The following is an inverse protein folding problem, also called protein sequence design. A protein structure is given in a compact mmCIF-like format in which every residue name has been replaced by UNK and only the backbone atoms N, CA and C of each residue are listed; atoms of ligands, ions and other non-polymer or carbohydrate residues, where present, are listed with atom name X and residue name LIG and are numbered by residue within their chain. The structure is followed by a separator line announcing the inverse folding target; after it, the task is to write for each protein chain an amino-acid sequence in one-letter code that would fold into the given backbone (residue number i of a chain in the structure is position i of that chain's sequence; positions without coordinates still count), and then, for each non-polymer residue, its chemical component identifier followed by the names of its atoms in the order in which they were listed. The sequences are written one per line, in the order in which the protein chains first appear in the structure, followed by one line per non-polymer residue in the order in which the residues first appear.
data_IF_705480307554
#
_entry.id   IF_705480307554
#
_cell.length_a   1.000
_cell.length_b   1.000
_cell.length_c   1.000
_cell.angle_alpha   90.00
_cell.angle_beta   90.00
_cell.angle_gamma   90.00
#
_symmetry.space_group_name_H-M   'P 1'
#
loop_
_entity.id
_entity.type
_entity.pdbx_description
1 polymer ?
#
# COMPACT_ATOMS: atom_id res chain seq x y z
N UNK A 1 -16.26 5.80 -23.14
CA UNK A 1 -16.74 6.55 -21.73
C UNK A 1 -17.70 6.32 -21.06
N UNK A 2 -18.58 6.61 -21.64
CA UNK A 2 -20.02 6.62 -20.85
C UNK A 2 -20.30 4.63 -20.33
N UNK A 3 -19.95 4.22 -21.24
CA UNK A 3 -20.38 2.80 -20.89
C UNK A 3 -19.82 2.25 -18.97
N UNK A 4 -18.89 3.01 -18.55
CA UNK A 4 -18.68 2.41 -17.27
C UNK A 4 -18.32 3.44 -16.27
N UNK A 5 -19.53 4.63 -16.75
CA UNK A 5 -19.65 5.37 -15.48
C UNK A 5 -19.98 4.67 -14.19
N UNK A 6 -21.09 3.83 -14.04
CA UNK A 6 -21.67 3.13 -13.10
C UNK A 6 -20.86 2.30 -12.42
N UNK A 7 -19.33 1.94 -12.87
CA UNK A 7 -18.37 0.74 -12.49
C UNK A 7 -16.98 1.98 -11.82
N UNK A 8 -16.77 2.80 -12.48
CA UNK A 8 -15.67 3.72 -12.55
C UNK A 8 -15.94 4.97 -12.38
N UNK A 9 -15.30 5.21 -10.85
CA UNK A 9 -14.60 7.08 -10.59
C UNK A 9 -14.16 7.48 -11.23
N UNK A 10 -14.59 8.67 -12.14
CA UNK A 10 -13.66 9.75 -12.89
C UNK A 10 -13.61 10.83 -11.98
N UNK A 11 -13.93 10.44 -10.37
CA UNK A 11 -13.52 12.10 -10.18
C UNK A 11 -12.02 12.34 -9.93
N UNK A 12 -11.51 13.12 -9.85
CA UNK A 12 -10.14 13.43 -9.37
C UNK A 12 -10.09 13.80 -7.76
N UNK A 13 -10.67 13.87 -6.88
CA UNK A 13 -10.56 13.67 -5.66
C UNK A 13 -10.96 11.74 -5.19
N UNK A 14 -9.97 11.68 -4.11
CA UNK A 14 -10.22 10.32 -3.45
C UNK A 14 -11.28 10.05 -2.28
N UNK A 15 -11.88 9.03 -2.51
CA UNK A 15 -13.09 9.06 -1.29
C UNK A 15 -12.41 8.76 -0.25
N UNK A 16 -12.79 9.39 0.94
CA UNK A 16 -12.19 9.87 2.77
C UNK A 16 -12.32 8.52 3.31
N UNK A 17 -13.31 7.30 3.00
CA UNK A 17 -13.65 6.68 3.46
C UNK A 17 -14.25 5.01 2.51
N UNK A 18 -13.84 4.28 3.39
CA UNK A 18 -14.61 2.89 2.60
C UNK A 18 -16.23 2.80 2.25
N UNK A 19 -16.71 3.42 2.42
CA UNK A 19 -17.66 3.65 2.61
C UNK A 19 -18.66 4.32 1.46
N UNK A 20 -17.72 5.44 1.22
CA UNK A 20 -17.49 6.42 0.33
C UNK A 20 -17.34 6.10 -1.32
N UNK A 21 -16.25 5.01 -1.27
CA UNK A 21 -15.88 4.18 -2.37
C UNK A 21 -16.37 3.18 -2.79
N UNK A 22 -17.09 2.67 -1.91
CA UNK A 22 -18.24 1.44 -2.29
C UNK A 22 -18.91 1.87 -3.71
N UNK A 23 -19.12 0.24 -4.56
CA UNK A 23 -19.72 0.30 -4.98
C UNK A 23 -18.91 0.74 -6.71
N UNK A 24 -17.97 1.20 -6.45
CA UNK A 24 -16.68 2.22 -7.95
C UNK A 24 -15.66 1.39 -7.61
N UNK A 25 -15.11 1.62 -9.02
CA UNK A 25 -13.46 1.38 -9.03
C UNK A 25 -12.92 2.88 -8.99
N UNK A 26 -11.89 3.08 -8.19
CA UNK A 26 -11.75 4.08 -8.31
C UNK A 26 -10.05 3.90 -8.55
N UNK A 27 -9.44 4.73 -9.56
CA UNK A 27 -8.19 4.81 -10.29
C UNK A 27 -7.20 5.81 -9.54
N UNK A 28 -6.55 5.24 -9.23
CA UNK A 28 -4.81 5.95 -8.30
C UNK A 28 -3.83 5.78 -9.68
N UNK A 29 -3.93 6.86 -10.03
CA UNK A 29 -2.22 6.91 -11.51
C UNK A 29 -1.34 7.28 -10.67
N UNK A 30 -0.04 6.72 -11.42
CA UNK A 30 1.59 7.65 -11.43
C UNK A 30 1.49 8.24 -12.64
N UNK A 31 1.09 7.71 -13.51
CA UNK A 31 1.00 8.59 -14.52
C UNK A 31 -0.30 9.95 -14.78
N UNK A 32 -0.22 11.19 -15.80
CA UNK A 32 -0.76 12.13 -16.52
C UNK A 32 -2.32 11.38 -17.42
N UNK A 33 -3.03 10.92 -16.31
CA UNK A 33 -4.16 10.17 -16.78
C UNK A 33 -5.00 11.62 -16.75
N UNK A 34 -6.01 11.22 -18.33
CA UNK A 34 -7.23 12.58 -18.37
C UNK A 34 -8.16 12.30 -16.86
N UNK A 35 -8.34 11.34 -16.52
CA UNK A 35 -9.60 10.93 -15.26
C UNK A 35 -8.66 10.07 -14.17
N UNK A 36 -9.35 9.50 -13.17
CA UNK A 36 -8.49 9.53 -12.24
C UNK A 36 -8.34 10.51 -11.18
N UNK A 37 -8.04 9.86 -9.72
CA UNK A 37 -7.11 10.29 -9.06
C UNK A 37 -5.09 10.71 -9.27
N UNK A 38 -5.43 11.90 -10.03
CA UNK A 38 -4.05 12.27 -10.74
C UNK A 38 -2.98 12.81 -9.43
N UNK A 39 -2.25 11.37 -8.88
CA UNK A 39 -0.81 12.09 -8.81
C UNK A 39 -0.07 12.56 -9.96
N UNK A 40 -0.06 14.02 -9.57
CA UNK A 40 0.58 15.12 -10.80
C UNK A 40 1.53 14.79 -11.26
N UNK A 41 2.86 13.90 -9.88
CA UNK A 41 4.13 13.40 -10.51
C UNK A 41 4.35 12.54 -10.04
N UNK A 42 4.05 11.57 -10.43
CA UNK A 42 3.98 10.03 -10.37
C UNK A 42 5.27 9.48 -9.10
N UNK A 43 5.21 8.88 -7.95
CA UNK A 43 6.63 8.28 -7.49
C UNK A 43 7.19 7.53 -7.99
N UNK A 44 9.20 7.86 -8.03
CA UNK A 44 10.30 7.66 -8.34
C UNK A 44 9.96 6.01 -7.81
N UNK A 45 10.60 5.05 -7.99
CA UNK A 45 10.95 3.47 -8.33
C UNK A 45 11.17 3.60 -6.82
N UNK A 46 11.20 2.86 -5.95
CA UNK A 46 12.11 2.55 -4.93
C UNK A 46 12.53 3.84 -3.80
N UNK A 47 11.22 4.18 -3.60
CA UNK A 47 10.71 5.20 -2.49
C UNK A 47 10.08 5.52 -1.84
N UNK A 48 10.26 6.41 -0.83
CA UNK A 48 9.28 7.02 -0.08
C UNK A 48 8.61 8.58 -0.75
N UNK A 49 7.20 8.48 -0.81
CA UNK A 49 6.84 9.85 -1.59
C UNK A 49 5.55 10.48 -0.78
N UNK A 50 5.91 11.20 -0.94
CA UNK A 50 4.89 12.73 0.32
C UNK A 50 3.97 13.33 -0.46
N UNK A 51 3.21 13.76 -1.02
CA UNK A 51 2.60 14.79 -1.89
C UNK A 51 0.86 14.96 -1.23
N UNK A 52 0.37 16.06 -0.81
CA UNK A 52 -0.73 16.71 -0.78
C UNK A 52 -1.50 15.84 0.63
N UNK A 53 -2.38 15.21 0.06
CA UNK A 53 -3.32 13.61 0.86
C UNK A 53 -2.69 12.65 0.40
N UNK A 54 -1.12 12.29 -0.42
CA UNK A 54 -1.09 10.81 -0.49
C UNK A 54 0.49 10.75 0.21
N UNK A 55 0.35 9.29 0.80
CA UNK A 55 1.67 8.88 1.57
C UNK A 55 1.74 7.38 0.77
N UNK A 56 2.86 7.02 -0.09
CA UNK A 56 3.50 6.00 -1.09
C UNK A 56 4.76 5.51 0.10
N UNK A 57 5.02 4.37 0.53
CA UNK A 57 6.15 3.64 0.56
C UNK A 57 6.24 2.50 -0.17
N UNK A 58 6.92 2.80 -1.49
CA UNK A 58 7.67 2.06 -2.43
C UNK A 58 8.57 0.90 -2.28
N UNK A 59 9.62 1.00 -1.22
CA UNK A 59 10.70 0.77 -1.52
C UNK A 59 10.98 -0.91 -1.52
N UNK A 60 11.27 -1.45 -2.52
CA UNK A 60 11.13 -2.56 -2.91
C UNK A 60 12.64 -3.01 -3.41
N UNK A 61 13.70 -2.35 -3.31
CA UNK A 61 15.27 -2.73 -3.63
C UNK A 61 15.79 -2.64 -2.22
N UNK A 62 15.69 -4.03 -1.24
CA UNK A 62 16.08 -3.71 -0.44
C UNK A 62 18.10 -4.33 0.47
N UNK A 63 18.33 -4.28 0.99
CA UNK A 63 19.40 -4.81 1.35
C UNK A 63 18.95 -6.09 2.49
N UNK A 64 17.97 -5.95 3.30
CA UNK A 64 17.66 -6.90 4.12
C UNK A 64 16.00 -6.88 4.59
N UNK A 65 15.71 -8.05 4.74
CA UNK A 65 13.95 -7.95 5.31
C UNK A 65 14.07 -7.30 6.38
N UNK A 66 14.81 -7.04 7.58
CA UNK A 66 14.56 -6.38 8.42
C UNK A 66 13.98 -4.76 8.18
N UNK A 67 14.87 -4.09 7.36
CA UNK A 67 15.05 -3.27 6.56
C UNK A 67 13.36 -2.54 5.91
N UNK A 68 13.01 -3.41 4.98
CA UNK A 68 11.66 -3.68 4.73
C UNK A 68 10.63 -3.65 6.23
N UNK A 69 10.47 -4.34 7.06
CA UNK A 69 9.69 -4.58 8.30
C UNK A 69 9.71 -3.56 8.64
N UNK A 70 10.52 -2.38 9.10
CA UNK A 70 10.85 -0.83 9.65
C UNK A 70 10.36 -0.15 8.62
N UNK A 71 10.83 -0.31 7.28
CA UNK A 71 9.43 0.52 6.43
C UNK A 71 8.35 0.32 6.68
N UNK A 72 7.68 -0.85 6.50
CA UNK A 72 6.39 -1.16 6.51
C UNK A 72 6.15 -0.71 7.88
N UNK A 73 6.09 -0.82 9.52
CA UNK A 73 6.16 -0.24 10.78
C UNK A 73 5.80 1.05 10.64
N UNK A 74 6.84 2.13 9.87
CA UNK A 74 7.08 3.19 10.03
C UNK A 74 5.53 3.69 9.37
N UNK A 75 5.37 3.11 8.02
CA UNK A 75 4.16 3.85 6.85
C UNK A 75 3.16 3.71 7.83
N UNK A 76 2.81 2.69 8.52
CA UNK A 76 1.95 2.60 9.62
C UNK A 76 1.68 3.23 10.90
N UNK A 77 2.41 4.20 11.42
CA UNK A 77 2.79 4.96 12.39
C UNK A 77 2.09 6.42 11.34
N UNK A 78 2.56 5.87 9.67
CA UNK A 78 2.16 7.47 9.63
C UNK A 78 0.58 7.28 9.06
N UNK A 79 -0.21 6.13 9.69
CA UNK A 79 -1.36 5.98 8.90
C UNK A 79 -2.47 5.67 10.09
N UNK A 80 -1.66 5.70 11.28
CA UNK A 80 -2.17 5.91 12.67
C UNK A 80 -2.41 7.48 13.22
N UNK A 81 -0.79 8.38 12.73
CA UNK A 81 -1.07 9.09 12.95
C UNK A 81 -2.58 10.47 12.78
N UNK A 82 -3.12 10.66 13.93
CA UNK A 82 -4.60 11.82 13.71
C UNK A 82 -3.91 12.71 13.27
N UNK A 83 -3.14 13.86 13.29
CA UNK A 83 -2.89 15.19 12.40
C UNK A 83 -2.66 14.77 11.07
N UNK A 84 -2.52 13.27 10.54
CA UNK A 84 -2.26 13.34 9.00
C UNK A 84 -3.75 12.94 8.48
N UNK A 85 -4.01 12.82 7.39
CA UNK A 85 -5.60 12.59 6.74
C UNK A 85 -4.91 12.13 5.26
N UNK A 86 -3.52 11.62 5.49
CA UNK A 86 -3.25 10.96 4.14
C UNK A 86 -3.67 10.03 3.28
N UNK A 87 -3.92 9.47 2.65
CA UNK A 87 -3.92 8.14 1.67
C UNK A 87 -2.57 7.16 1.96
N UNK A 88 -2.89 6.68 2.61
CA UNK A 88 -1.46 6.01 2.91
C UNK A 88 -1.54 4.39 2.03
N UNK A 89 -0.21 4.28 1.26
CA UNK A 89 0.30 3.18 0.41
C UNK A 89 1.12 2.51 0.99
N UNK A 90 1.23 1.30 1.14
CA UNK A 90 2.03 0.37 2.03
C UNK A 90 2.04 -0.83 1.22
N UNK A 91 3.62 -0.66 0.63
CA UNK A 91 4.13 -1.94 0.00
C UNK A 91 4.70 -2.62 0.86
N UNK A 92 4.49 -4.20 1.19
CA UNK A 92 5.02 -5.20 1.85
C UNK A 92 5.95 -5.78 0.98
N UNK A 93 5.74 -5.75 -0.92
CA UNK A 93 6.44 -5.99 -1.96
C UNK A 93 7.93 -5.97 -1.79
N UNK A 94 8.85 -6.68 -2.03
CA UNK A 94 10.57 -6.83 -2.38
C UNK A 94 11.55 -6.96 -2.45
N UNK A 95 12.48 -7.27 -2.84
CA UNK A 95 13.39 -7.92 -3.24
C UNK A 95 14.73 -7.82 -2.80
N UNK A 96 15.50 -8.97 -2.83
CA UNK A 96 17.14 -8.59 -2.38
C UNK A 96 18.25 -8.46 -3.11
N UNK A 97 18.68 -7.13 -3.27
CA UNK A 97 19.38 -6.52 -4.49
C UNK A 97 20.76 -7.40 -4.03
N UNK A 98 21.26 -8.27 -2.79
CA UNK A 98 22.55 -8.08 -2.31
C UNK A 98 22.90 -9.35 -2.41
N UNK A 99 21.99 -10.50 -2.67
CA UNK A 99 21.69 -11.35 -2.86
C UNK A 99 22.30 -12.21 -3.76
N UNK A 100 23.00 -13.25 -3.99
CA UNK A 100 23.50 -14.08 -5.63
C UNK A 100 23.33 -15.40 -5.47
N UNK A 101 22.47 -15.55 -6.11
CA UNK A 101 21.62 -15.11 -6.94
C UNK A 101 20.21 -13.67 -6.66
N UNK A 102 20.17 -12.66 -7.13
CA UNK A 102 19.39 -12.27 -6.49
C UNK A 102 18.11 -12.19 -6.10
N UNK A 103 17.64 -12.33 -5.13
CA UNK A 103 16.39 -12.57 -4.68
C UNK A 103 14.95 -12.76 -5.52
N UNK A 104 14.37 -13.12 -5.90
CA UNK A 104 13.14 -12.98 -6.11
C UNK A 104 12.09 -11.98 -5.44
N UNK A 105 11.08 -11.68 -5.74
CA UNK A 105 9.88 -11.48 -4.89
C UNK A 105 9.31 -12.34 -4.17
N UNK A 106 9.22 -13.95 -4.38
CA UNK A 106 8.72 -15.02 -3.25
C UNK A 106 9.78 -15.48 -2.49
N UNK A 107 11.36 -14.60 -2.66
CA UNK A 107 12.08 -15.46 -1.69
C UNK A 107 11.49 -14.13 -0.10
N UNK A 108 11.30 -13.13 -0.75
CA UNK A 108 10.89 -11.97 0.76
C UNK A 108 9.77 -12.00 1.17
N UNK A 109 8.66 -12.55 -0.01
CA UNK A 109 7.00 -12.61 0.31
C UNK A 109 7.13 -13.80 1.69
N UNK A 110 8.05 -14.73 1.71
CA UNK A 110 8.52 -16.13 2.61
C UNK A 110 8.38 -15.52 4.27
N UNK A 111 9.14 -14.51 3.82
CA UNK A 111 9.77 -14.43 5.33
C UNK A 111 8.57 -13.00 5.92
N UNK A 112 8.38 -11.64 5.20
CA UNK A 112 8.03 -10.82 5.37
C UNK A 112 5.95 -11.12 5.53
N UNK A 113 5.53 -11.70 4.65
CA UNK A 113 4.11 -12.29 4.78
C UNK A 113 3.65 -12.36 6.35
N UNK A 114 4.32 -13.74 6.70
CA UNK A 114 4.12 -14.50 7.54
C UNK A 114 4.42 -13.79 9.06
N UNK A 115 5.45 -12.85 9.03
CA UNK A 115 6.19 -11.70 9.96
C UNK A 115 4.77 -10.97 10.13
N UNK A 116 4.11 -10.36 8.99
CA UNK A 116 3.23 -8.93 9.50
C UNK A 116 1.67 -9.57 9.31
N UNK A 117 1.48 -10.87 9.18
CA UNK A 117 0.17 -11.63 9.95
C UNK A 117 0.56 -11.27 11.37
N UNK A 118 1.77 -11.74 11.88
CA UNK A 118 2.10 -11.66 13.14
C UNK A 118 2.01 -10.87 13.77
N UNK A 119 2.46 -9.24 13.20
CA UNK A 119 2.61 -8.22 13.64
C UNK A 119 1.36 -7.39 13.91
N UNK A 120 0.82 -7.73 12.30
CA UNK A 120 -1.09 -7.13 12.83
C UNK A 120 -1.67 -8.00 13.98
N UNK A 121 -1.80 -8.99 14.15
CA UNK A 121 -1.79 -10.12 15.14
C UNK A 121 -2.10 -9.52 16.82
N UNK A 122 -0.39 -8.97 16.79
CA UNK A 122 0.23 -8.37 17.88
C UNK A 122 0.03 -7.10 18.21
N UNK A 123 0.06 -6.42 17.57
CA UNK A 123 0.07 -4.93 17.06
C UNK A 123 -1.56 -4.81 17.52
N UNK A 124 -2.23 -3.86 18.03
CA UNK A 124 -3.80 -3.10 17.59
C UNK A 124 -3.79 -1.50 17.12
N UNK A 125 -3.40 -1.87 15.89
CA UNK A 125 -3.05 -0.57 15.45
C UNK A 125 -4.58 -0.32 14.01
N UNK A 126 -5.27 0.85 14.32
CA UNK A 126 -6.23 1.18 13.57
C UNK A 126 -6.34 0.91 12.27
N UNK A 127 -5.46 1.42 11.67
CA UNK A 127 -5.12 2.18 10.22
C UNK A 127 -4.19 1.55 9.32
N UNK A 128 -4.01 0.28 8.75
CA UNK A 128 -2.95 0.19 7.80
C UNK A 128 -2.70 0.50 6.73
N UNK A 129 -3.04 1.44 6.14
CA UNK A 129 -3.29 1.90 4.91
C UNK A 129 -3.88 0.73 3.98
N UNK A 130 -3.39 1.26 2.69
CA UNK A 130 -4.04 0.36 1.46
C UNK A 130 -2.56 -0.27 1.32
N UNK A 131 -2.65 -1.96 1.57
CA UNK A 131 -1.35 -2.43 2.02
C UNK A 131 -1.27 -3.42 0.60
N UNK A 132 -0.10 -3.40 -0.31
CA UNK A 132 0.15 -4.16 -1.48
C UNK A 132 0.92 -4.98 -1.01
N UNK A 133 0.65 -6.21 -1.19
CA UNK A 133 1.70 -7.59 -1.51
C UNK A 133 2.23 -8.17 -2.61
N UNK A 134 3.36 -8.89 -2.68
CA UNK A 134 3.58 -9.89 -3.40
C UNK A 134 2.82 -11.53 -2.67
N UNK A 135 2.51 -12.17 -3.22
CA UNK A 135 1.68 -13.52 -3.00
C UNK A 135 0.83 -13.81 -2.12
N UNK A 136 -0.10 -12.77 -2.17
CA UNK A 136 -1.05 -12.54 -1.30
C UNK A 136 -1.66 -13.61 -1.03
N UNK A 137 -1.95 -14.31 0.68
CA UNK A 137 -2.83 -15.53 0.92
C UNK A 137 -4.27 -14.70 1.41
N UNK A 138 -4.72 -16.38 1.57
CA UNK A 138 -6.24 -16.17 2.69
C UNK A 138 -6.06 -15.24 3.73
N UNK A 139 -4.97 -16.03 4.53
CA UNK A 139 -4.91 -15.58 6.31
C UNK A 139 -3.91 -14.13 6.14
N UNK A 140 -3.39 -13.59 5.23
CA UNK A 140 -2.69 -12.51 5.09
C UNK A 140 -4.21 -11.59 4.90
N UNK A 141 -4.55 -11.86 3.86
CA UNK A 141 -6.25 -11.01 3.14
C UNK A 141 -6.78 -11.07 4.91
N UNK A 142 -7.09 -11.91 5.13
CA UNK A 142 -7.89 -11.43 6.40
C UNK A 142 -7.74 -11.62 7.85
N UNK A 143 -6.30 -11.08 8.20
CA UNK A 143 -5.60 -10.30 9.09
C UNK A 143 -5.64 -8.61 8.70
N UNK A 144 -5.83 -8.56 7.88
CA UNK A 144 -5.83 -6.89 7.20
C UNK A 144 -6.99 -6.91 7.06
N UNK A 145 -8.19 -7.36 6.55
CA UNK A 145 -9.52 -6.93 6.38
C UNK A 145 -10.04 -6.90 7.74
N UNK A 146 -9.71 -7.50 8.79
CA UNK A 146 -10.70 -7.87 10.16
C UNK A 146 -10.60 -6.34 10.77
N UNK A 147 -9.07 -5.90 10.29
CA UNK A 147 -8.72 -4.13 10.92
C UNK A 147 -9.28 -3.15 10.54
N UNK A 148 -10.44 -3.43 9.65
CA UNK A 148 -11.50 -2.42 9.54
C UNK A 148 -12.94 -2.34 10.12
N UNK A 149 -12.94 -3.63 10.70
CA UNK A 149 -14.31 -4.30 11.34
C UNK A 149 -13.60 -4.33 12.57
#
# INVERSE_FOLDING_TARGET
MKAYEEVISFSNELPQTVKEARGKIHILSRYNLSFGYPSYYGWSDDTTFVLDDLYVQDNYCIDDVEEKKQDIISTINVSNNLNNNYLVINFTSCYLDNAFPPSYAGTAARDINPWFISYIKEHNQDKLGIIVSDFMSEELSEAIYRRNY
#
